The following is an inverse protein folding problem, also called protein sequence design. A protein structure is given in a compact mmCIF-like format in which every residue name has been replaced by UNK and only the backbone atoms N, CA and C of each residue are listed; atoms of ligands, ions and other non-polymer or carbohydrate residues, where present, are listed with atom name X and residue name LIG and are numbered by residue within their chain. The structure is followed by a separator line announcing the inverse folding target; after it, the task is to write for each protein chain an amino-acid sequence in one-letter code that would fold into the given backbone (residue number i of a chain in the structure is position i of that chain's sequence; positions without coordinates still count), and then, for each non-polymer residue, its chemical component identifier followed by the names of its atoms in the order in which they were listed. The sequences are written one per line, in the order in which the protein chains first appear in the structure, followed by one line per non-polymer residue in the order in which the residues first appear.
data_IF_481198992229
#
_entry.id   IF_481198992229
#
_cell.length_a   1.000
_cell.length_b   1.000
_cell.length_c   1.000
_cell.angle_alpha   90.00
_cell.angle_beta   90.00
_cell.angle_gamma   90.00
#
_symmetry.space_group_name_H-M   'P 1'
#
loop_
_entity.id
_entity.type
_entity.pdbx_description
1 polymer ?
#
# COMPACT_ATOMS: atom_id res chain seq x y z
N UNK A 1 -33.76 6.66 -65.19
CA UNK A 1 -33.14 7.67 -64.29
C UNK A 1 -33.62 6.95 -62.87
N UNK A 2 -32.48 5.90 -62.58
CA UNK A 2 -32.55 4.99 -61.63
C UNK A 2 -31.98 5.91 -60.47
N UNK A 3 -32.59 6.49 -59.31
CA UNK A 3 -31.99 6.92 -57.94
C UNK A 3 -31.52 5.93 -57.08
N UNK A 4 -30.14 6.14 -56.78
CA UNK A 4 -29.37 5.32 -56.08
C UNK A 4 -29.72 5.76 -54.77
N UNK A 5 -30.17 5.06 -53.60
CA UNK A 5 -30.32 5.33 -52.75
C UNK A 5 -28.96 4.75 -51.47
N UNK A 6 -27.87 5.46 -51.12
CA UNK A 6 -27.16 5.02 -50.38
C UNK A 6 -27.30 5.35 -48.93
N UNK A 7 -27.61 3.96 -48.21
CA UNK A 7 -28.05 3.88 -46.92
C UNK A 7 -25.94 4.16 -45.85
N UNK A 8 -25.86 4.97 -45.19
CA UNK A 8 -25.02 5.05 -44.88
C UNK A 8 -25.45 4.37 -43.32
N UNK A 9 -25.13 3.37 -42.88
CA UNK A 9 -24.87 2.53 -41.71
C UNK A 9 -23.54 3.19 -40.81
N UNK A 10 -24.59 4.00 -39.88
CA UNK A 10 -23.47 4.40 -38.86
C UNK A 10 -23.23 3.59 -38.08
N UNK A 11 -22.51 2.27 -37.60
CA UNK A 11 -21.83 2.23 -36.65
C UNK A 11 -21.81 2.62 -35.51
N UNK A 12 -22.78 2.58 -34.81
CA UNK A 12 -22.29 3.46 -32.84
C UNK A 12 -21.64 2.11 -32.54
N UNK A 13 -20.55 2.13 -32.59
CA UNK A 13 -19.29 0.87 -31.50
C UNK A 13 -19.86 2.05 -29.83
N UNK A 14 -20.92 1.44 -29.14
CA UNK A 14 -20.68 1.89 -28.00
C UNK A 14 -19.23 1.25 -27.18
N UNK A 15 -18.44 2.44 -26.79
CA UNK A 15 -17.57 2.06 -26.30
C UNK A 15 -18.07 2.03 -24.31
N UNK A 16 -18.51 1.33 -24.27
CA UNK A 16 -18.94 0.77 -22.73
C UNK A 16 -17.46 1.42 -22.07
N UNK A 17 -17.72 2.52 -21.44
CA UNK A 17 -17.10 3.23 -20.61
C UNK A 17 -17.27 2.57 -18.99
N UNK A 18 -16.48 1.26 -19.09
CA UNK A 18 -16.32 0.68 -17.59
C UNK A 18 -15.74 1.58 -16.56
N UNK A 19 -16.33 2.22 -15.92
CA UNK A 19 -16.08 2.61 -14.56
C UNK A 19 -14.79 1.62 -13.85
N UNK A 20 -13.62 3.12 -13.55
CA UNK A 20 -12.53 2.59 -13.44
C UNK A 20 -12.31 2.19 -11.99
N UNK A 21 -12.37 1.01 -11.22
CA UNK A 21 -12.26 0.95 -10.18
C UNK A 21 -10.83 1.63 -9.29
N UNK A 22 -11.05 2.32 -8.19
CA UNK A 22 -9.93 2.84 -7.58
C UNK A 22 -8.83 1.87 -6.95
N UNK A 23 -9.26 0.93 -6.72
CA UNK A 23 -8.47 -0.41 -5.93
C UNK A 23 -7.88 -1.46 -6.70
N UNK A 24 -7.21 -2.00 -5.69
CA UNK A 24 -5.76 -3.14 -6.57
C UNK A 24 -6.58 -3.93 -7.73
N UNK A 25 -6.43 -4.00 -8.58
CA UNK A 25 -7.04 -4.57 -9.76
C UNK A 25 -6.93 -6.46 -9.92
N UNK A 26 -5.23 -6.41 -9.31
CA UNK A 26 -4.36 -7.84 -9.36
C UNK A 26 -2.82 -7.73 -8.65
N UNK A 27 -2.93 -9.05 -7.87
CA UNK A 27 -1.66 -9.23 -7.23
C UNK A 27 -0.81 -9.90 -8.30
N UNK A 28 0.56 -9.80 -8.27
CA UNK A 28 1.76 -10.36 -9.79
C UNK A 28 2.38 -11.30 -8.76
N UNK A 29 2.63 -10.72 -7.61
CA UNK A 29 3.59 -11.39 -6.54
C UNK A 29 3.39 -11.85 -5.06
N UNK A 30 3.64 -12.95 -4.36
CA UNK A 30 3.48 -12.56 -3.33
C UNK A 30 4.88 -13.66 -2.20
N UNK A 31 5.67 -12.63 -1.68
CA UNK A 31 6.77 -13.44 -1.59
C UNK A 31 7.35 -12.95 0.12
N UNK A 32 6.33 -13.88 1.27
CA UNK A 32 6.21 -13.50 2.35
C UNK A 32 8.04 -13.79 2.80
N UNK A 33 8.43 -12.94 3.89
CA UNK A 33 9.35 -13.99 4.73
C UNK A 33 8.74 -14.26 5.93
N UNK A 34 9.53 -15.48 6.81
CA UNK A 34 9.07 -16.22 7.60
C UNK A 34 8.34 -15.21 8.60
N UNK A 35 6.80 -15.93 9.41
CA UNK A 35 7.02 -15.70 10.11
C UNK A 35 5.33 -16.01 10.70
N UNK A 36 4.95 -15.65 12.31
CA UNK A 36 4.01 -16.54 13.06
C UNK A 36 2.65 -16.68 12.22
N UNK A 37 2.08 -15.67 11.10
CA UNK A 37 1.06 -16.06 10.41
C UNK A 37 1.30 -16.70 9.20
N UNK A 38 2.35 -17.18 8.57
CA UNK A 38 2.66 -17.39 7.14
C UNK A 38 2.46 -18.60 6.64
N UNK A 39 2.41 -19.54 7.71
CA UNK A 39 1.47 -20.42 7.73
C UNK A 39 -0.19 -20.88 7.99
N UNK A 40 -0.50 -20.03 8.63
CA UNK A 40 -1.69 -20.58 9.55
C UNK A 40 -3.12 -19.30 8.62
N UNK A 41 -2.61 -18.26 8.42
CA UNK A 41 -3.53 -17.22 8.39
C UNK A 41 -2.92 -15.72 7.62
N UNK A 42 -3.99 -15.13 6.76
CA UNK A 42 -3.45 -14.30 6.09
C UNK A 42 -2.58 -14.13 5.18
N UNK A 43 -2.83 -14.78 3.63
CA UNK A 43 -4.00 -15.61 3.54
C UNK A 43 -3.92 -17.29 4.62
N UNK A 44 -5.08 -17.73 4.16
CA UNK A 44 -5.50 -19.25 5.16
C UNK A 44 -4.40 -20.05 4.17
N UNK A 45 -3.90 -21.16 4.83
CA UNK A 45 -2.78 -22.14 4.29
C UNK A 45 -3.47 -23.09 4.38
N UNK A 46 -3.22 -24.20 3.39
CA UNK A 46 -3.92 -25.41 3.39
C UNK A 46 -2.66 -26.72 2.87
N UNK A 47 -2.56 -27.69 3.78
CA UNK A 47 -1.43 -29.13 3.31
C UNK A 47 -1.55 -28.82 1.84
N UNK A 48 -0.51 -29.57 0.85
CA UNK A 48 -0.23 -29.27 -0.55
C UNK A 48 -0.55 -28.10 -1.50
N UNK A 49 -0.52 -26.83 -0.60
CA UNK A 49 -0.76 -25.52 -1.66
C UNK A 49 0.67 -25.49 -1.97
N UNK A 50 0.55 -24.89 -3.32
CA UNK A 50 1.58 -24.37 -4.01
C UNK A 50 1.58 -22.76 -4.16
N UNK A 51 2.69 -22.11 -4.48
CA UNK A 51 3.26 -20.85 -4.67
C UNK A 51 1.74 -20.35 -5.43
N UNK A 52 1.25 -20.64 -6.29
CA UNK A 52 0.21 -20.46 -6.98
C UNK A 52 -1.11 -20.49 -6.46
N UNK A 53 -1.37 -21.42 -5.63
CA UNK A 53 -2.38 -21.50 -4.73
C UNK A 53 -2.53 -20.05 -4.30
N UNK A 54 -1.34 -19.87 -3.03
CA UNK A 54 -1.27 -18.89 -2.65
C UNK A 54 -1.40 -17.74 -3.46
N UNK A 55 -0.60 -17.76 -4.30
CA UNK A 55 -0.61 -16.30 -5.07
C UNK A 55 -2.14 -15.70 -5.56
N UNK A 56 -3.00 -17.14 -5.77
CA UNK A 56 -4.14 -16.70 -6.42
C UNK A 56 -5.15 -16.17 -5.36
N UNK A 57 -4.81 -16.69 -3.82
CA UNK A 57 -5.55 -16.26 -2.55
C UNK A 57 -5.65 -15.06 -2.27
N UNK A 58 -4.04 -14.75 -2.47
CA UNK A 58 -3.99 -13.14 -1.85
C UNK A 58 -4.50 -12.27 -3.09
N UNK A 59 -4.32 -12.32 -4.44
CA UNK A 59 -4.80 -12.12 -5.46
C UNK A 59 -7.00 -12.18 -5.23
N UNK A 60 -7.28 -12.70 -5.06
CA UNK A 60 -9.00 -12.60 -4.36
C UNK A 60 -8.89 -12.13 -3.43
N UNK A 61 -7.64 -11.86 -2.09
CA UNK A 61 -8.28 -11.25 -0.89
C UNK A 61 -8.42 -9.66 -1.16
N UNK A 62 -7.25 -9.11 -1.70
CA UNK A 62 -7.04 -7.50 -2.27
C UNK A 62 -7.21 -6.94 -3.38
N UNK A 63 -7.86 -8.10 -4.37
CA UNK A 63 -7.94 -7.02 -5.72
C UNK A 63 -9.52 -6.47 -4.94
N UNK A 64 -9.88 -5.07 -5.23
CA UNK A 64 -11.21 -4.36 -5.23
C UNK A 64 -11.05 -4.50 -3.65
N UNK A 65 -10.66 -4.61 -2.71
CA UNK A 65 -10.69 -4.50 -1.14
C UNK A 65 -10.34 -3.36 -0.81
N UNK A 66 -11.49 -2.56 -0.05
CA UNK A 66 -11.09 -1.14 0.60
C UNK A 66 -10.49 -1.06 2.10
N UNK A 67 -9.69 -2.20 2.33
CA UNK A 67 -9.76 -1.56 4.03
C UNK A 67 -10.23 -2.71 4.56
N UNK A 68 -10.83 -3.66 3.95
CA UNK A 68 -11.58 -4.96 4.59
C UNK A 68 -10.51 -6.22 4.66
N UNK A 69 -9.68 -6.59 3.66
CA UNK A 69 -9.05 -7.66 3.84
C UNK A 69 -7.74 -7.68 4.52
N UNK A 70 -7.27 -8.81 4.70
CA UNK A 70 -5.67 -8.97 4.99
C UNK A 70 -4.70 -9.73 4.80
N UNK A 71 -3.65 -9.36 4.47
CA UNK A 71 -2.41 -10.28 4.12
C UNK A 71 -1.40 -9.92 5.50
N UNK A 72 -0.57 -10.51 5.58
CA UNK A 72 1.09 -10.75 6.24
C UNK A 72 1.86 -10.81 5.24
N UNK A 73 2.85 -9.52 5.27
CA UNK A 73 3.91 -10.32 4.89
C UNK A 73 4.98 -10.71 5.77
N UNK A 74 5.15 -11.27 6.92
CA UNK A 74 5.88 -11.57 7.46
C UNK A 74 6.65 -10.94 8.23
N UNK A 75 8.24 -11.03 8.80
CA UNK A 75 9.18 -10.63 9.22
C UNK A 75 9.76 -9.62 7.62
N UNK A 76 10.98 -8.83 8.11
CA UNK A 76 11.92 -7.99 7.46
C UNK A 76 12.29 -8.51 5.78
N UNK A 77 11.88 -8.06 4.68
CA UNK A 77 11.93 -8.44 3.58
C UNK A 77 10.73 -9.15 2.77
N UNK A 78 9.72 -9.57 3.28
CA UNK A 78 8.66 -9.94 2.92
C UNK A 78 7.94 -9.33 2.18
N UNK A 79 7.54 -9.35 1.12
CA UNK A 79 6.73 -8.62 0.11
C UNK A 79 5.52 -9.09 -0.76
N UNK A 80 4.76 -7.98 -1.25
CA UNK A 80 3.80 -8.20 -1.94
C UNK A 80 3.71 -6.97 -3.34
N UNK A 81 3.68 -7.63 -4.63
CA UNK A 81 3.66 -6.96 -5.57
C UNK A 81 2.14 -6.89 -6.04
N UNK A 82 0.94 -6.18 -6.33
CA UNK A 82 -0.04 -5.35 -7.29
C UNK A 82 0.12 -4.15 -7.90
N UNK A 83 -1.09 -4.07 -8.98
CA UNK A 83 -1.37 -3.41 -9.48
C UNK A 83 -2.91 -3.01 -9.91
N UNK A 84 -2.94 -1.68 -10.70
CA UNK A 84 -4.08 -1.29 -11.03
C UNK A 84 -4.87 -1.11 -12.80
N UNK A 85 -6.11 -1.16 -12.94
CA UNK A 85 -6.32 -1.35 -14.41
C UNK A 85 -6.18 -0.12 -14.68
N UNK A 86 -5.83 0.89 -14.35
CA UNK A 86 -4.94 2.42 -14.84
C UNK A 86 -3.73 3.03 -14.31
N UNK A 87 -3.59 3.87 -15.27
CA UNK A 87 -2.28 4.50 -14.22
C UNK A 87 -2.58 5.46 -13.17
N UNK A 88 -2.36 5.43 -11.89
CA UNK A 88 -2.96 6.22 -10.95
C UNK A 88 -1.65 7.91 -11.15
N UNK A 89 -2.69 8.70 -11.26
CA UNK A 89 -2.00 9.79 -11.71
C UNK A 89 -1.46 10.76 -10.78
N UNK A 90 0.17 11.08 -10.96
CA UNK A 90 0.71 12.18 -10.00
C UNK A 90 0.21 13.22 -9.97
N UNK A 91 -0.35 14.36 -9.10
CA UNK A 91 -1.54 14.95 -8.89
C UNK A 91 -0.45 16.34 -8.28
N UNK A 92 -0.01 17.03 -8.37
CA UNK A 92 0.91 18.04 -8.30
C UNK A 92 0.52 18.54 -6.54
N UNK A 93 0.62 18.50 -5.55
CA UNK A 93 0.30 19.40 -4.09
C UNK A 93 -0.59 18.40 -3.59
N UNK A 94 -1.45 16.83 -4.32
CA UNK A 94 -2.36 16.16 -3.81
C UNK A 94 -1.51 14.73 -3.21
N UNK A 95 -1.99 14.10 -2.61
CA UNK A 95 -1.82 12.63 -2.32
C UNK A 95 -2.59 11.76 -3.16
N UNK A 96 -1.95 11.10 -3.63
CA UNK A 96 -2.34 10.07 -4.88
C UNK A 96 -2.68 8.80 -4.60
N UNK A 97 -2.29 8.52 -3.54
CA UNK A 97 -2.18 6.53 -3.30
C UNK A 97 -2.66 6.46 -1.94
N UNK A 98 -3.31 5.68 -1.09
CA UNK A 98 -3.18 4.84 -0.17
C UNK A 98 -3.32 3.20 0.15
N UNK A 99 -1.94 2.87 1.17
CA UNK A 99 -1.85 1.75 0.64
C UNK A 99 -2.71 1.13 2.17
N UNK A 100 -3.80 0.26 2.56
CA UNK A 100 -4.54 0.16 3.69
C UNK A 100 -3.84 -0.84 4.89
N UNK A 101 -3.66 -0.82 5.88
CA UNK A 101 -3.07 -1.48 6.85
C UNK A 101 -3.59 -1.38 7.95
N UNK A 102 -3.67 -2.50 9.13
CA UNK A 102 -4.89 -2.55 10.42
C UNK A 102 -4.46 -1.32 11.35
N UNK A 103 -2.99 -0.26 11.70
CA UNK A 103 -2.49 0.39 12.59
C UNK A 103 -3.73 1.41 13.20
N UNK A 104 -3.56 0.95 14.71
CA UNK A 104 -4.84 1.60 15.40
C UNK A 104 -3.42 2.59 16.74
N UNK A 105 -3.56 3.62 16.95
CA UNK A 105 -3.06 4.36 18.27
C UNK A 105 -3.96 4.12 19.50
N UNK A 106 -3.12 3.74 20.41
CA UNK A 106 -2.91 3.81 21.67
C UNK A 106 -3.79 4.85 22.63
N UNK A 107 -3.73 6.23 22.12
CA UNK A 107 -3.34 7.34 22.65
C UNK A 107 -2.67 7.69 23.60
N UNK A 108 -1.46 7.06 23.60
CA UNK A 108 -0.12 6.96 23.96
C UNK A 108 1.18 8.12 23.24
N UNK A 109 1.92 8.86 24.08
CA UNK A 109 2.95 9.02 23.10
C UNK A 109 4.25 8.76 23.69
N UNK A 110 5.22 8.82 22.94
CA UNK A 110 6.67 8.11 23.08
C UNK A 110 7.51 9.14 22.31
N UNK A 111 8.53 9.94 23.24
CA UNK A 111 9.76 10.84 22.16
C UNK A 111 8.88 11.45 21.09
N UNK A 112 7.36 12.26 21.68
CA UNK A 112 6.94 13.68 20.51
C UNK A 112 6.22 12.25 19.25
N UNK A 113 6.13 11.05 19.46
CA UNK A 113 5.73 10.01 18.36
C UNK A 113 4.31 9.65 19.18
N UNK A 114 3.47 9.40 18.32
CA UNK A 114 1.87 8.39 18.67
C UNK A 114 2.80 7.04 18.82
N UNK A 115 1.85 6.49 20.15
CA UNK A 115 1.85 4.70 20.33
C UNK A 115 1.18 4.16 19.77
N UNK A 116 1.27 2.89 19.06
CA UNK A 116 0.39 2.31 18.29
C UNK A 116 1.19 1.06 17.91
N UNK A 117 -0.12 0.31 16.80
CA UNK A 117 0.25 -1.02 16.49
C UNK A 117 1.11 -1.14 14.98
N UNK A 118 2.00 0.34 14.74
CA UNK A 118 2.66 0.33 13.73
C UNK A 118 3.83 -0.71 12.67
N UNK A 119 3.65 -0.80 11.91
CA UNK A 119 4.60 -2.24 11.58
C UNK A 119 5.11 -2.01 10.16
N UNK A 120 5.95 -0.93 9.62
CA UNK A 120 5.73 -0.15 8.84
C UNK A 120 6.41 -1.02 7.83
N UNK A 121 5.84 -0.72 6.33
CA UNK A 121 6.25 -1.02 5.16
C UNK A 121 6.81 -0.05 4.15
N UNK A 122 8.01 -0.52 3.42
CA UNK A 122 8.63 0.26 2.47
C UNK A 122 7.44 0.10 1.57
N UNK A 123 7.21 1.51 0.46
CA UNK A 123 6.47 1.41 -0.56
C UNK A 123 7.45 1.41 -1.44
N UNK A 124 7.46 0.82 -2.77
CA UNK A 124 8.08 1.27 -4.42
C UNK A 124 6.87 1.08 -4.95
N UNK A 125 7.30 1.92 -6.18
CA UNK A 125 6.29 2.18 -7.45
C UNK A 125 7.18 2.33 -8.62
N UNK A 126 6.29 1.97 -9.72
CA UNK A 126 6.45 1.86 -10.88
C UNK A 126 5.18 1.81 -12.23
N UNK A 127 5.81 2.82 -12.96
CA UNK A 127 5.26 2.95 -14.58
C UNK A 127 5.06 1.55 -15.14
N UNK A 128 4.50 1.57 -16.01
CA UNK A 128 4.05 0.93 -17.40
C UNK A 128 5.09 1.04 -18.05
N UNK A 129 6.23 1.42 -18.45
CA UNK A 129 6.39 2.08 -19.61
C UNK A 129 6.69 1.33 -21.11
N UNK A 130 6.75 -0.21 -20.88
CA UNK A 130 7.30 -1.24 -22.19
C UNK A 130 5.32 -0.86 -22.60
N UNK A 131 3.89 -0.98 -21.93
CA UNK A 131 2.85 -0.49 -21.96
C UNK A 131 2.43 -2.32 -21.67
N UNK A 132 3.34 -3.38 -21.52
CA UNK A 132 2.54 -4.98 -21.12
C UNK A 132 1.71 -5.21 -20.28
N UNK A 133 2.03 -4.51 -19.37
CA UNK A 133 0.90 -4.18 -18.23
C UNK A 133 1.54 -5.48 -17.45
N UNK A 134 2.76 -5.43 -17.11
CA UNK A 134 4.02 -6.28 -16.49
C UNK A 134 4.29 -5.45 -15.37
N UNK A 135 4.98 -6.01 -14.34
CA UNK A 135 6.24 -5.23 -13.02
C UNK A 135 7.41 -5.52 -13.38
N UNK A 136 7.70 -5.46 -14.52
CA UNK A 136 8.69 -5.43 -15.05
C UNK A 136 9.53 -4.10 -15.67
N UNK A 137 9.27 -2.76 -15.17
CA UNK A 137 9.68 -1.77 -15.31
C UNK A 137 10.53 -1.32 -14.41
N UNK A 138 11.40 -0.03 -14.27
CA UNK A 138 11.83 0.10 -13.17
C UNK A 138 11.09 0.34 -11.77
N UNK A 139 11.67 -0.13 -10.88
CA UNK A 139 11.11 0.56 -9.28
C UNK A 139 11.91 1.66 -8.74
N UNK A 140 10.89 2.36 -8.46
CA UNK A 140 11.13 3.69 -7.69
C UNK A 140 10.49 3.29 -6.03
N UNK A 141 11.43 4.09 -4.71
CA UNK A 141 11.10 3.82 -3.38
C UNK A 141 10.44 5.13 -3.12
N UNK A 142 9.56 5.09 -2.48
CA UNK A 142 9.02 6.48 -1.58
C UNK A 142 9.42 6.81 -0.72
N UNK A 143 10.53 7.72 -0.58
CA UNK A 143 11.08 8.66 1.05
C UNK A 143 9.84 8.52 1.57
N UNK A 144 9.85 8.24 2.88
CA UNK A 144 9.15 8.45 4.08
C UNK A 144 9.84 9.32 5.34
N UNK A 145 9.50 9.78 6.47
CA UNK A 145 10.04 10.79 7.24
C UNK A 145 11.21 10.24 7.62
N UNK A 146 11.83 8.63 7.99
CA UNK A 146 12.69 7.80 8.33
C UNK A 146 13.57 7.72 6.87
N UNK A 147 13.45 8.22 5.96
CA UNK A 147 14.45 7.56 4.63
C UNK A 147 15.46 8.44 5.23
N UNK A 148 16.31 9.07 5.59
CA UNK A 148 17.16 9.42 6.10
C UNK A 148 18.13 8.62 7.03
N UNK A 149 17.55 7.96 7.92
CA UNK A 149 18.48 7.25 8.64
C UNK A 149 17.76 5.37 8.10
N UNK A 150 17.80 5.38 7.13
CA UNK A 150 17.55 3.87 6.86
C UNK A 150 18.63 3.37 6.30
N UNK A 151 18.93 2.12 5.43
CA UNK A 151 19.76 1.52 5.45
C UNK A 151 19.64 1.37 4.38
N UNK A 152 19.95 1.43 2.40
CA UNK A 152 19.67 0.74 1.51
C UNK A 152 20.83 -0.53 1.14
N UNK A 153 20.16 -1.27 0.58
CA UNK A 153 20.94 -2.36 0.36
C UNK A 153 21.39 -3.10 1.27
N UNK A 154 19.98 -3.21 2.11
CA UNK A 154 20.33 -4.30 3.27
C UNK A 154 19.51 -5.69 3.10
N UNK A 155 20.34 -6.49 3.31
CA UNK A 155 20.02 -8.16 2.92
C UNK A 155 20.16 -8.91 4.36
N UNK A 156 18.79 -9.95 4.21
CA UNK A 156 18.94 -10.89 5.72
C UNK A 156 18.61 -12.17 4.15
N UNK A 157 19.10 -13.21 5.23
CA UNK A 157 18.98 -14.80 4.56
C UNK A 157 18.36 -15.65 5.79
N UNK A 158 17.18 -16.01 5.88
CA UNK A 158 16.20 -17.18 6.80
C UNK A 158 16.56 -18.20 5.92
N UNK A 159 17.22 -18.91 7.72
CA UNK A 159 17.13 -20.38 7.01
C UNK A 159 16.03 -20.99 7.50
N UNK A 160 15.29 -22.17 6.70
CA UNK A 160 14.14 -23.52 6.75
C UNK A 160 14.54 -23.96 8.30
N UNK A 161 13.96 -23.41 9.11
CA UNK A 161 13.71 -24.88 10.39
C UNK A 161 11.87 -24.99 10.89
N UNK A 162 12.05 -26.12 11.54
CA UNK A 162 10.48 -26.69 11.93
C UNK A 162 10.99 -26.24 13.91
N UNK A 163 11.65 -25.29 14.10
CA UNK A 163 11.86 -24.55 15.30
C UNK A 163 11.96 -23.12 15.10
N UNK A 164 12.53 -22.05 15.64
CA UNK A 164 12.78 -20.91 15.18
C UNK A 164 13.98 -20.62 14.23
N UNK A 165 13.29 -19.47 13.27
CA UNK A 165 14.02 -19.60 11.85
C UNK A 165 15.29 -18.67 12.12
N UNK A 166 16.27 -19.06 12.08
CA UNK A 166 17.38 -18.43 12.36
C UNK A 166 17.75 -17.60 11.04
N UNK A 167 18.36 -16.37 11.63
CA UNK A 167 18.55 -15.47 10.24
C UNK A 167 20.31 -14.80 9.96
N UNK A 168 20.91 -14.58 9.36
CA UNK A 168 21.61 -13.74 8.93
C UNK A 168 21.57 -12.67 8.11
N UNK A 169 22.43 -11.21 8.56
CA UNK A 169 22.07 -9.99 7.34
C UNK A 169 23.93 -9.84 6.78
N UNK A 170 23.87 -9.21 6.24
CA UNK A 170 24.87 -9.17 5.26
C UNK A 170 25.92 -8.26 5.93
N UNK A 171 25.51 -7.46 7.59
CA UNK A 171 26.78 -6.93 7.90
C UNK A 171 27.47 -7.69 9.04
N UNK A 172 26.79 -8.99 9.32
CA UNK A 172 27.09 -9.80 10.09
C UNK A 172 26.17 -10.30 11.51
N UNK A 173 25.49 -9.62 11.41
CA UNK A 173 24.33 -9.87 12.67
C UNK A 173 23.73 -10.95 12.30
N UNK A 174 23.03 -11.76 13.35
CA UNK A 174 22.24 -12.97 13.84
C UNK A 174 21.36 -13.18 14.69
N UNK A 175 19.98 -13.24 14.22
CA UNK A 175 19.14 -13.54 15.29
C UNK A 175 18.12 -14.90 14.80
N UNK A 176 16.71 -14.54 15.55
CA UNK A 176 15.83 -16.03 15.01
C UNK A 176 14.15 -15.09 15.05
N UNK A 177 13.73 -15.72 14.10
CA UNK A 177 12.36 -15.41 14.42
C UNK A 177 11.66 -16.47 15.23
N UNK A 178 11.13 -16.36 16.49
CA UNK A 178 11.04 -17.13 18.05
C UNK A 178 9.66 -17.90 17.29
N UNK A 179 9.42 -18.67 17.62
CA UNK A 179 8.09 -19.33 17.89
C UNK A 179 7.11 -18.67 19.34
N UNK A 180 5.92 -18.55 18.85
CA UNK A 180 5.31 -18.14 19.92
C UNK A 180 4.32 -19.20 20.63
N UNK A 181 3.29 -19.16 21.93
CA UNK A 181 2.51 -20.09 22.09
C UNK A 181 1.33 -20.05 21.54
N UNK A 182 1.10 -18.84 21.11
CA UNK A 182 -0.02 -18.04 20.22
C UNK A 182 -0.89 -18.82 18.76
N UNK A 183 0.26 -19.01 18.36
CA UNK A 183 0.64 -19.29 16.73
C UNK A 183 1.21 -20.58 16.70
N UNK A 184 1.10 -21.63 16.83
CA UNK A 184 1.42 -23.43 16.76
C UNK A 184 1.43 -23.96 15.22
N UNK A 185 2.65 -23.69 14.73
CA UNK A 185 2.58 -23.83 13.37
C UNK A 185 3.99 -25.31 13.31
N UNK A 186 3.77 -25.78 12.52
CA UNK A 186 5.08 -27.02 12.17
C UNK A 186 6.26 -26.30 11.87
N UNK A 187 6.11 -24.71 10.81
CA UNK A 187 7.17 -24.26 10.80
C UNK A 187 6.65 -22.88 10.36
N UNK A 188 7.20 -21.61 10.94
CA UNK A 188 6.97 -20.17 10.48
C UNK A 188 7.35 -19.85 9.00
N UNK A 189 8.49 -21.00 8.44
CA UNK A 189 9.04 -21.02 6.98
C UNK A 189 7.74 -20.70 6.10
N UNK A 190 7.65 -20.04 5.19
CA UNK A 190 6.61 -20.24 3.46
C UNK A 190 7.04 -21.49 3.18
N UNK A 191 6.31 -23.01 3.69
CA UNK A 191 6.79 -23.85 3.24
C UNK A 191 6.18 -24.18 1.35
N UNK A 192 5.52 -23.69 1.08
CA UNK A 192 5.41 -24.06 -0.43
C UNK A 192 6.83 -23.00 -0.93
N UNK A 193 7.81 -22.45 -0.65
CA UNK A 193 8.85 -22.02 -1.11
C UNK A 193 9.79 -23.27 -0.71
N UNK A 194 9.92 -24.26 -1.78
CA UNK A 194 11.33 -25.59 -2.00
C UNK A 194 12.37 -25.18 -2.11
N UNK A 195 12.86 -24.35 -0.65
CA UNK A 195 14.13 -24.01 -0.49
C UNK A 195 14.77 -24.20 1.09
N UNK A 196 16.40 -24.35 1.20
CA UNK A 196 16.38 -24.76 2.94
C UNK A 196 16.32 -23.09 3.40
N UNK A 197 16.92 -22.15 2.35
CA UNK A 197 16.63 -20.40 2.89
C UNK A 197 16.17 -20.24 1.54
N UNK A 198 15.83 -18.59 2.64
CA UNK A 198 15.15 -17.31 2.02
C UNK A 198 16.23 -16.24 2.16
N UNK A 199 16.45 -15.44 0.64
CA UNK A 199 17.26 -14.20 0.72
C UNK A 199 16.11 -12.93 0.59
N UNK A 200 16.33 -12.02 1.05
CA UNK A 200 15.75 -10.74 0.98
C UNK A 200 16.60 -9.26 1.27
N UNK A 201 16.23 -8.61 -0.14
CA UNK A 201 16.82 -7.80 -0.02
C UNK A 201 16.11 -6.55 -0.03
N UNK A 202 16.35 -5.26 0.56
CA UNK A 202 15.65 -4.12 0.14
C UNK A 202 16.42 -2.60 1.06
N UNK A 203 15.89 -2.03 1.65
CA UNK A 203 15.54 -0.48 2.49
C UNK A 203 15.40 -1.40 3.92
N UNK A 204 16.06 -1.13 5.00
CA UNK A 204 15.75 -1.38 6.60
C UNK A 204 15.67 0.06 6.59
N UNK A 205 14.58 -0.03 7.34
CA UNK A 205 14.01 1.29 8.37
C UNK A 205 14.84 1.33 9.57
N UNK A 206 14.91 2.57 10.75
CA UNK A 206 15.33 2.44 12.05
C UNK A 206 14.25 1.72 12.93
N UNK A 207 15.22 0.90 13.99
CA UNK A 207 13.72 0.58 14.87
C UNK A 207 12.74 1.38 15.04
N UNK A 208 11.39 1.32 15.51
CA UNK A 208 10.49 1.85 15.64
C UNK A 208 9.82 1.68 16.83
N UNK A 209 10.24 0.68 17.80
CA UNK A 209 9.89 -0.13 19.39
C UNK A 209 9.93 1.32 20.06
N UNK A 210 9.10 1.06 20.64
CA UNK A 210 8.69 1.82 22.62
C UNK A 210 8.82 0.63 23.53
N UNK A 211 9.72 0.52 24.23
CA UNK A 211 9.34 -0.10 25.65
C UNK A 211 9.26 0.16 26.86
N UNK A 212 8.11 0.10 27.46
CA UNK A 212 7.45 0.57 28.25
C UNK A 212 8.18 0.20 29.99
N UNK A 213 9.30 -0.31 30.06
CA UNK A 213 9.63 -0.99 30.78
C UNK A 213 9.22 -2.07 32.04
N UNK A 214 8.19 -2.55 31.23
CA UNK A 214 7.42 -3.80 32.59
C UNK A 214 7.54 -4.95 31.24
N UNK A 215 7.71 -5.21 30.18
CA UNK A 215 8.06 -6.15 29.12
C UNK A 215 7.21 -6.14 27.90
N UNK A 216 6.10 -4.84 27.95
CA UNK A 216 5.33 -4.46 27.10
C UNK A 216 5.60 -3.46 25.88
N UNK A 217 6.13 -4.20 24.96
CA UNK A 217 6.84 -3.19 23.66
C UNK A 217 5.25 -3.10 22.86
N UNK A 218 5.53 -1.86 22.40
CA UNK A 218 4.41 -1.01 21.31
C UNK A 218 5.78 -0.47 20.14
N UNK A 219 5.14 -0.40 19.44
CA UNK A 219 5.90 0.80 18.01
C UNK A 219 5.06 2.04 18.36
N UNK A 220 6.36 2.63 17.44
CA UNK A 220 5.78 4.18 17.44
C UNK A 220 6.14 4.49 15.99
N UNK A 221 4.92 5.22 15.38
CA UNK A 221 4.31 5.55 13.92
C UNK A 221 5.26 6.58 13.63
N UNK A 222 6.08 6.14 12.23
CA UNK A 222 6.31 7.30 11.72
C UNK A 222 5.30 8.46 11.07
N UNK A 223 5.53 9.28 10.96
CA UNK A 223 4.93 10.80 10.15
C UNK A 223 4.29 10.43 9.13
N UNK A 224 5.16 9.88 8.19
CA UNK A 224 4.43 9.70 6.45
C UNK A 224 5.58 8.67 5.93
N UNK A 225 4.93 8.31 4.81
CA UNK A 225 5.30 7.59 3.87
C UNK A 225 5.52 5.90 3.92
N UNK A 226 4.91 4.98 4.81
CA UNK A 226 4.95 3.83 4.61
C UNK A 226 3.81 3.17 4.74
N UNK A 227 3.48 1.94 4.36
CA UNK A 227 2.35 0.97 4.44
C UNK A 227 2.47 0.76 5.75
N UNK A 228 1.20 0.40 6.49
CA UNK A 228 0.99 0.12 7.69
C UNK A 228 1.94 0.60 8.88
N UNK A 229 1.49 1.96 8.98
CA UNK A 229 2.48 2.92 9.50
C UNK A 229 1.28 3.83 10.05
N UNK A 230 0.23 4.12 9.43
CA UNK A 230 -0.23 5.62 10.17
C UNK A 230 -2.22 5.10 10.19
N UNK A 231 -2.59 5.09 10.89
CA UNK A 231 -4.44 4.03 10.44
C UNK A 231 -4.90 4.95 9.39
N UNK A 232 -5.64 4.33 9.01
CA UNK A 232 -6.22 4.37 7.19
C UNK A 232 -6.87 5.54 7.14
N UNK A 233 -8.02 6.40 8.36
CA UNK A 233 -8.09 7.47 8.08
C UNK A 233 -7.19 8.65 8.22
N UNK A 234 -6.11 8.81 8.35
CA UNK A 234 -4.77 9.73 8.61
C UNK A 234 -4.34 9.99 7.50
N UNK A 235 -4.62 11.81 7.20
CA UNK A 235 -4.02 12.13 5.81
C UNK A 235 -2.71 11.89 6.09
N UNK A 236 -1.95 10.91 7.07
CA UNK A 236 -0.43 10.57 7.06
C UNK A 236 -0.42 9.32 6.61
N UNK A 237 -0.99 8.08 6.35
CA UNK A 237 -1.62 7.23 5.54
C UNK A 237 -1.61 7.34 4.00
N UNK A 238 -1.82 8.91 3.82
CA UNK A 238 -2.00 9.05 2.04
C UNK A 238 -0.36 8.95 1.24
N UNK A 239 -0.17 9.08 0.37
CA UNK A 239 1.23 8.61 -0.12
C UNK A 239 0.82 9.86 -1.54
N UNK A 240 1.96 10.89 -1.24
CA UNK A 240 2.81 11.31 -2.55
C UNK A 240 3.44 10.69 -3.96
N UNK A 241 2.67 10.58 -4.74
CA UNK A 241 4.17 10.12 -5.47
C UNK A 241 5.62 11.23 -5.73
N UNK A 242 5.40 12.34 -5.65
CA UNK A 242 6.18 13.49 -5.65
C UNK A 242 7.40 12.94 -4.40
N UNK A 243 6.69 11.83 -3.57
CA UNK A 243 7.88 11.18 -2.74
C UNK A 243 8.84 10.60 -3.53
N UNK A 244 8.88 9.67 -4.57
CA UNK A 244 9.61 8.76 -5.20
C UNK A 244 10.93 9.10 -5.54
N UNK A 245 11.75 8.48 -5.23
CA UNK A 245 13.38 8.28 -5.10
C UNK A 245 14.00 7.09 -5.83
N UNK A 246 15.24 7.50 -6.29
CA UNK A 246 15.57 6.29 -7.32
C UNK A 246 16.69 5.29 -5.96
N UNK A 247 17.44 4.53 -6.60
CA UNK A 247 17.96 3.95 -5.67
C UNK A 247 19.39 4.35 -5.00
N UNK A 248 19.72 5.45 -5.53
CA UNK A 248 20.62 6.56 -4.77
C UNK A 248 19.91 7.36 -3.68
N UNK A 249 18.39 7.42 -3.62
CA UNK A 249 17.86 8.45 -2.61
C UNK A 249 17.63 9.10 -3.63
N UNK A 250 18.03 9.65 -4.63
CA UNK A 250 17.65 11.06 -4.77
C UNK A 250 16.35 11.37 -5.48
N UNK A 251 15.12 12.49 -5.65
CA UNK A 251 13.66 12.70 -6.18
C UNK A 251 13.71 12.32 -7.27
N UNK A 252 12.88 11.65 -8.28
CA UNK A 252 12.11 11.14 -9.04
C UNK A 252 10.72 11.70 -9.50
N UNK A 253 10.92 12.69 -10.90
CA UNK A 253 9.73 13.30 -11.10
C UNK A 253 8.98 12.01 -12.07
N UNK A 254 7.54 11.14 -11.67
CA UNK A 254 6.31 10.00 -12.49
C UNK A 254 5.70 11.03 -12.71
N UNK A 255 5.14 11.15 -13.73
CA UNK A 255 3.49 11.42 -13.60
C UNK A 255 2.36 10.20 -13.21
N UNK A 256 3.39 9.14 -13.34
CA UNK A 256 2.29 7.83 -12.86
C UNK A 256 2.48 6.71 -12.37
N UNK A 257 1.78 6.28 -11.91
CA UNK A 257 2.37 4.94 -11.42
C UNK A 257 0.98 3.78 -12.26
N UNK A 258 1.67 2.43 -12.26
CA UNK A 258 0.92 1.63 -12.18
C UNK A 258 0.94 0.52 -11.46
N UNK A 259 2.09 0.28 -11.44
CA UNK A 259 2.12 -0.82 -10.11
C UNK A 259 2.98 -0.67 -8.52
N UNK A 260 2.49 -1.45 -7.55
CA UNK A 260 2.81 -0.92 -6.42
C UNK A 260 3.73 -2.43 -5.78
N UNK A 261 4.99 -2.17 -4.81
CA UNK A 261 5.37 -3.00 -3.88
C UNK A 261 5.85 -2.70 -2.87
N UNK A 262 4.93 -3.66 -2.08
CA UNK A 262 5.44 -3.37 -0.39
C UNK A 262 5.94 -4.15 0.65
N UNK A 263 7.05 -4.23 1.09
CA UNK A 263 7.49 -4.78 1.92
C UNK A 263 8.25 -4.70 3.50
N UNK A 264 8.14 -5.50 4.28
CA UNK A 264 8.40 -4.74 5.55
C UNK A 264 9.53 -4.40 5.95
N UNK A 265 9.52 -3.18 6.36
CA UNK A 265 10.15 -2.27 6.46
C UNK A 265 11.27 -2.29 7.91
N UNK A 266 11.03 -3.14 8.79
CA UNK A 266 11.58 -3.51 9.86
C UNK A 266 11.85 -4.76 10.06
N UNK A 267 13.67 -4.85 11.04
CA UNK A 267 13.59 -6.00 11.36
C UNK A 267 13.61 -6.12 12.72
N UNK A 268 12.34 -6.44 13.27
CA UNK A 268 11.86 -6.14 15.16
C UNK A 268 11.61 -7.13 15.40
N UNK A 269 11.93 -7.80 16.88
CA UNK A 269 11.09 -8.86 17.63
C UNK A 269 10.63 -8.13 18.91
N UNK A 270 9.29 -8.28 18.69
CA UNK A 270 8.26 -7.85 19.47
C UNK A 270 8.66 -8.50 21.32
N UNK A 271 9.27 -9.66 21.37
CA UNK A 271 9.54 -10.69 22.15
C UNK A 271 7.98 -11.35 22.54
N UNK A 272 7.14 -11.15 23.29
CA UNK A 272 5.96 -12.58 23.22
C UNK A 272 4.87 -12.09 22.47
N UNK A 273 5.11 -11.17 21.62
CA UNK A 273 4.00 -10.71 20.31
C UNK A 273 4.53 -10.94 19.11
N UNK A 274 5.76 -12.20 19.04
CA UNK A 274 6.91 -12.22 18.25
C UNK A 274 7.25 -11.10 16.94
N UNK A 275 7.96 -11.50 15.85
CA UNK A 275 8.02 -10.55 14.77
C UNK A 275 7.06 -9.48 14.30
N UNK A 276 7.66 -8.46 13.73
CA UNK A 276 7.40 -7.43 13.09
C UNK A 276 6.91 -7.85 12.25
N UNK A 277 5.51 -7.71 11.39
CA UNK A 277 4.97 -8.17 10.33
C UNK A 277 4.60 -7.11 9.51
N UNK A 278 4.31 -6.72 8.19
CA UNK A 278 3.50 -5.73 7.79
C UNK A 278 2.45 -5.60 7.03
N UNK A 279 0.89 -5.94 7.36
CA UNK A 279 -0.04 -6.37 7.27
C UNK A 279 -0.77 -5.08 5.80
N UNK A 280 -1.29 -5.74 4.94
CA UNK A 280 -1.68 -5.16 3.75
C UNK A 280 -2.99 -5.50 4.11
N UNK A 281 -4.22 -4.69 4.11
CA UNK A 281 -5.63 -4.97 3.76
C UNK A 281 -6.53 -4.14 2.76
N UNK A 282 -5.66 -3.89 1.37
CA UNK A 282 -6.03 -2.98 -0.06
C UNK A 282 -5.12 -2.02 -0.21
N UNK A 283 -5.36 -1.36 -1.27
CA UNK A 283 -4.98 -0.10 -1.79
C UNK A 283 -6.05 0.57 -2.94
N UNK A 284 -5.82 1.93 -2.84
CA UNK A 284 -6.77 3.05 -3.65
C UNK A 284 -5.91 4.07 -4.57
N UNK A 285 -6.37 4.03 -5.46
CA UNK A 285 -6.28 5.84 -5.91
C UNK A 285 -7.25 6.22 -5.67
N UNK A 286 -6.70 7.45 -4.99
CA UNK A 286 -7.33 8.94 -4.28
C UNK A 286 -7.70 9.19 -5.21
N UNK A 287 -7.94 9.87 -6.60
CA UNK A 287 -8.58 10.30 -7.74
C UNK A 287 -9.58 9.85 -8.18
N UNK A 288 -9.67 8.74 -7.96
CA UNK A 288 -11.45 7.82 -8.49
C UNK A 288 -11.95 7.92 -7.32
N UNK A 289 -13.53 8.60 -7.74
CA UNK A 289 -14.55 8.77 -6.48
C UNK A 289 -14.84 7.25 -6.56
N UNK A 290 -15.40 6.66 -5.16
CA UNK A 290 -15.67 5.41 -5.22
C UNK A 290 -17.22 5.56 -5.40
N UNK A 291 -18.47 6.33 -4.65
CA UNK A 291 -19.25 6.49 -5.50
C UNK A 291 -19.87 7.79 -5.74
N UNK A 292 -20.93 8.41 -5.81
CA UNK A 292 -21.55 9.69 -6.35
C UNK A 292 -21.42 10.73 -5.40
N UNK A 293 -21.40 10.04 -3.72
CA UNK A 293 -21.69 10.61 -2.72
C UNK A 293 -19.69 11.35 -2.40
N UNK A 294 -18.97 10.49 -2.74
CA UNK A 294 -17.21 10.90 -2.39
C UNK A 294 -16.98 11.95 -3.50
N UNK A 295 -18.04 12.53 -4.67
CA UNK A 295 -17.81 14.00 -5.53
C UNK A 295 -17.59 14.61 -4.40
N UNK A 296 -16.55 15.73 -4.31
CA UNK A 296 -16.72 16.99 -3.92
C UNK A 296 -18.00 17.59 -3.92
N UNK A 297 -18.71 17.83 -2.88
CA UNK A 297 -19.80 18.55 -3.18
C UNK A 297 -19.93 19.86 -4.08
N UNK A 298 -20.20 20.18 -5.00
CA UNK A 298 -20.60 21.44 -6.09
C UNK A 298 -20.89 22.56 -4.99
N UNK A 299 -19.88 23.67 -4.21
CA UNK A 299 -20.93 24.53 -3.52
C UNK A 299 -22.33 24.40 -3.86
N UNK A 300 -23.05 24.96 -2.68
CA UNK A 300 -24.76 24.76 -3.27
C UNK A 300 -24.54 26.05 -4.12
N UNK A 301 -25.25 26.00 -4.53
CA UNK A 301 -25.81 27.41 -5.08
C UNK A 301 -26.70 28.04 -4.31
N UNK A 302 -26.86 29.19 -3.89
CA UNK A 302 -27.22 30.20 -3.03
C UNK A 302 -28.14 31.33 -3.48
N UNK A 303 -29.15 31.45 -3.55
CA UNK A 303 -29.79 32.99 -4.09
C UNK A 303 -29.77 33.66 -2.94
N UNK A 304 -29.15 34.53 -2.99
CA UNK A 304 -29.39 36.15 -2.08
C UNK A 304 -29.77 37.12 -2.56
N UNK A 305 -30.19 38.45 -1.58
CA UNK A 305 -30.45 39.48 -2.26
C UNK A 305 -29.41 40.42 -1.97
N UNK A 306 -28.94 41.05 -3.23
CA UNK A 306 -27.78 42.04 -2.73
C UNK A 306 -27.99 43.27 -3.39
N UNK A 307 -28.55 44.80 -2.45
CA UNK A 307 -28.49 46.39 -2.96
C UNK A 307 -29.56 45.34 -3.92
N UNK A 308 -31.02 45.02 -3.79
CA UNK A 308 -32.41 44.73 -4.32
C UNK A 308 -32.07 44.01 -5.31
N UNK A 309 -30.90 43.44 -5.68
CA UNK A 309 -31.21 42.55 -7.14
C UNK A 309 -30.42 41.41 -6.35
N UNK A 310 -31.29 40.12 -7.03
CA UNK A 310 -31.26 38.84 -6.59
C UNK A 310 -29.67 38.43 -7.47
N UNK A 311 -29.15 37.65 -6.56
CA UNK A 311 -27.45 37.14 -7.43
C UNK A 311 -27.52 35.68 -6.45
N UNK A 312 -26.82 34.72 -7.52
CA UNK A 312 -26.19 33.37 -7.43
C UNK A 312 -25.09 33.83 -6.51
N UNK A 313 -24.86 33.19 -5.23
CA UNK A 313 -23.46 32.26 -4.78
C UNK A 313 -23.27 31.25 -4.93
N UNK A 314 -22.11 31.02 -5.28
CA UNK A 314 -21.13 29.49 -5.53
C UNK A 314 -20.01 29.44 -4.90
N UNK A 315 -19.93 29.23 -3.89
CA UNK A 315 -18.74 28.83 -3.11
C UNK A 315 -18.21 30.46 -3.05
N UNK A 316 -17.41 30.97 -2.75
CA UNK A 316 -16.84 32.25 -3.08
C UNK A 316 -17.23 33.77 -4.03
N UNK A 317 -17.99 32.81 -5.25
CA UNK A 317 -18.01 33.70 -6.67
C UNK A 317 -19.69 34.09 -6.71
N UNK A 318 -19.74 35.09 -6.91
CA UNK A 318 -21.26 35.88 -7.17
C UNK A 318 -21.39 35.92 -8.45
N UNK A 319 -22.68 35.82 -8.94
CA UNK A 319 -23.20 35.75 -10.67
C UNK A 319 -24.96 36.75 -10.34
N UNK A 320 -24.86 37.15 -11.76
CA UNK A 320 -25.88 37.44 -11.62
C UNK A 320 -26.93 36.67 -12.44
N UNK A 321 -28.36 36.69 -12.47
CA UNK A 321 -29.50 36.07 -12.86
C UNK A 321 -29.36 35.62 -14.36
N UNK A 322 -28.33 36.00 -15.16
CA UNK A 322 -28.00 35.54 -16.37
C UNK A 322 -26.84 34.87 -16.12
N UNK A 323 -25.93 34.12 -15.77
CA UNK A 323 -24.44 33.25 -14.86
C UNK A 323 -23.39 34.10 -15.61
N UNK A 324 -23.90 36.08 -15.32
CA UNK A 324 -22.54 36.42 -15.45
C UNK A 324 -21.90 36.83 -14.08
N UNK A 325 -20.59 36.64 -14.10
CA UNK A 325 -19.76 36.72 -12.91
C UNK A 325 -20.02 38.30 -12.36
N UNK A 326 -20.21 38.50 -11.03
CA UNK A 326 -20.10 39.93 -10.40
C UNK A 326 -18.89 40.02 -9.65
#
# INVERSE_FOLDING_TARGET
MKKLLSVILIACASLSAYAQSPYIHKVYAYHPAPGQFIGEHYPDVYAGDTYESILARVDSALSGASGNAMITLGAWGGSVTFGFDHDVQNRPGEHDLIVYGNVYFTGEMADGHAVSSSEPGIIWVSEDVNGNGLPDDPWYEIAGSASAEAMREYQVTYYYSTGDVEWIDNLGNTGSIKRNSWHQQDTYFPYWESMDSLVFSGTLLPPNMYDKGNGVIRSVAYDYGYADNQPNDSLAAQIDLDWAVDAEGQPVHLDAIRFVKVQTGVQVDWGISGEMSTEICGAADLHIATSLTDRPLKPKAEKRIRNGQLVICIGSKTYDILGKRL
#
